data_IF_782888005317
#
_entry.id   IF_782888005317
#
_cell.length_a   1.000
_cell.length_b   1.000
_cell.length_c   1.000
_cell.angle_alpha   90.00
_cell.angle_beta   90.00
_cell.angle_gamma   90.00
#
_symmetry.space_group_name_H-M   'P 1'
#
loop_
_entity.id
_entity.type
_entity.pdbx_description
1 polymer ?
#
# COMPACT_ATOMS: atom_id res chain seq x y z
N UNK A 1 -17.68 -27.28 -4.77
CA UNK A 1 -16.31 -27.34 -4.02
C UNK A 1 -15.42 -26.59 -4.70
N UNK A 2 -15.00 -25.32 -4.22
CA UNK A 2 -14.52 -24.07 -5.10
C UNK A 2 -13.01 -24.69 -3.94
N UNK A 3 -11.57 -24.69 -4.93
CA UNK A 3 -9.76 -24.73 -4.19
C UNK A 3 -10.07 -23.88 -3.30
N UNK A 4 -9.14 -24.32 -2.67
CA UNK A 4 -8.34 -23.69 -1.60
C UNK A 4 -7.51 -22.71 -2.57
N UNK A 5 -7.60 -21.40 -2.77
CA UNK A 5 -6.36 -20.46 -3.00
C UNK A 5 -5.58 -20.31 -2.31
N UNK A 6 -4.85 -20.98 -2.44
CA UNK A 6 -3.15 -20.53 -1.85
C UNK A 6 -2.44 -19.32 -1.96
N UNK A 7 -3.04 -18.60 -1.11
CA UNK A 7 -2.94 -16.90 -0.87
C UNK A 7 -1.26 -17.72 -0.59
N UNK A 8 -0.31 -17.11 -1.49
CA UNK A 8 1.45 -17.34 -1.27
C UNK A 8 1.57 -16.28 -0.57
N UNK A 9 2.20 -16.16 0.58
CA UNK A 9 3.14 -15.99 1.82
C UNK A 9 4.33 -14.93 1.46
N UNK A 10 4.26 -13.58 0.15
CA UNK A 10 5.30 -12.86 -0.14
C UNK A 10 5.87 -12.44 1.01
N UNK A 11 7.11 -12.66 0.78
CA UNK A 11 8.15 -12.13 1.95
C UNK A 11 8.31 -10.48 1.07
N UNK A 12 7.43 -9.68 2.04
CA UNK A 12 6.64 -8.94 1.34
C UNK A 12 8.11 -7.54 1.62
N UNK A 13 9.10 -7.53 0.80
CA UNK A 13 10.03 -6.67 0.53
C UNK A 13 9.15 -5.10 -0.60
N UNK A 14 9.43 -3.97 0.84
CA UNK A 14 9.23 -3.04 0.22
C UNK A 14 10.24 -2.29 -0.34
N UNK A 15 10.38 -2.59 -2.18
CA UNK A 15 11.45 -1.06 -2.82
C UNK A 15 11.12 -0.18 -3.49
N UNK A 16 11.50 0.93 -3.90
CA UNK A 16 11.42 2.03 -4.38
C UNK A 16 11.08 1.52 -5.90
N UNK A 17 10.58 2.04 -6.56
CA UNK A 17 9.96 2.12 -8.29
C UNK A 17 11.10 2.91 -8.34
N UNK A 18 11.64 2.84 -9.48
CA UNK A 18 12.87 3.58 -10.96
C UNK A 18 11.83 4.16 -11.30
N UNK A 19 10.80 4.47 -12.04
CA UNK A 19 9.80 5.16 -12.18
C UNK A 19 8.12 5.15 -11.38
N UNK A 20 7.98 5.88 -11.31
CA UNK A 20 5.97 6.29 -10.56
C UNK A 20 5.46 7.18 -11.17
N UNK A 21 4.45 7.11 -11.33
CA UNK A 21 3.75 8.30 -11.45
C UNK A 21 3.19 9.45 -10.40
N UNK A 22 2.66 8.92 -9.34
CA UNK A 22 2.81 9.33 -8.61
C UNK A 22 3.52 9.36 -6.62
N UNK A 23 3.36 9.78 -5.61
CA UNK A 23 3.74 9.68 -4.64
C UNK A 23 2.81 10.08 -3.13
N UNK A 24 2.55 9.50 -2.24
CA UNK A 24 1.99 9.61 -0.96
C UNK A 24 2.69 8.84 -0.24
N UNK A 25 3.00 10.08 0.81
CA UNK A 25 4.12 9.75 2.36
C UNK A 25 2.88 10.54 3.39
N UNK A 26 2.99 9.10 4.31
CA UNK A 26 2.32 9.49 5.74
C UNK A 26 3.61 9.15 6.87
N UNK A 27 3.26 9.56 8.21
CA UNK A 27 4.08 8.85 9.27
C UNK A 27 3.51 8.51 9.97
N UNK A 28 4.41 7.20 10.81
CA UNK A 28 3.53 6.51 11.56
C UNK A 28 3.95 6.92 12.84
N UNK A 29 2.57 7.97 13.81
CA UNK A 29 2.67 8.60 14.48
C UNK A 29 2.82 7.94 15.84
N UNK A 30 3.22 6.48 16.58
CA UNK A 30 4.45 6.09 17.13
C UNK A 30 5.47 5.54 17.24
N UNK A 31 6.51 5.91 16.10
CA UNK A 31 7.39 5.80 15.74
C UNK A 31 8.03 6.91 15.00
N UNK A 32 7.48 8.47 14.79
CA UNK A 32 7.60 9.46 14.35
C UNK A 32 8.56 8.99 12.96
N UNK A 33 8.24 7.46 11.88
CA UNK A 33 9.06 7.58 10.76
C UNK A 33 8.15 7.85 9.37
N UNK A 34 8.89 7.76 8.53
CA UNK A 34 8.03 8.24 7.16
C UNK A 34 7.72 6.97 6.74
N UNK A 35 6.77 6.34 5.75
CA UNK A 35 6.16 5.10 4.81
C UNK A 35 5.82 6.23 3.61
N UNK A 36 6.38 6.06 2.54
CA UNK A 36 6.13 6.33 0.99
C UNK A 36 5.54 5.10 0.48
N UNK A 37 4.49 5.73 -0.44
CA UNK A 37 3.78 4.73 -0.87
C UNK A 37 3.77 5.64 -2.45
N UNK A 38 4.79 4.57 -3.80
CA UNK A 38 4.73 5.08 -5.09
C UNK A 38 3.90 4.11 -6.08
N UNK A 39 2.45 5.11 -6.79
CA UNK A 39 2.41 4.03 -7.58
C UNK A 39 2.46 4.53 -9.18
N UNK A 40 2.72 3.32 -9.91
CA UNK A 40 2.80 3.52 -11.45
C UNK A 40 1.66 3.41 -12.17
N UNK A 41 0.99 4.07 -12.88
CA UNK A 41 -0.40 4.15 -13.46
C UNK A 41 -0.47 4.29 -14.63
N UNK A 42 -1.03 3.73 -15.46
CA UNK A 42 -1.83 3.72 -16.71
C UNK A 42 -3.19 3.37 -17.07
N UNK A 43 -4.16 4.38 -17.86
CA UNK A 43 -5.01 4.52 -18.08
C UNK A 43 -6.08 3.94 -16.61
N UNK A 44 -5.75 4.85 -15.52
CA UNK A 44 -6.58 4.46 -13.96
C UNK A 44 -6.53 3.21 -13.70
N UNK A 45 -5.50 2.30 -14.31
CA UNK A 45 -5.33 0.92 -12.96
C UNK A 45 -3.72 1.24 -12.77
N UNK A 46 -3.39 0.70 -11.69
CA UNK A 46 -1.99 0.45 -10.57
C UNK A 46 -1.61 -0.39 -11.38
N UNK A 47 -0.45 -0.40 -12.32
CA UNK A 47 0.82 -1.73 -12.85
C UNK A 47 1.22 -2.00 -12.40
N UNK A 48 2.11 -0.95 -11.31
CA UNK A 48 3.43 -1.20 -10.16
C UNK A 48 2.90 -0.50 -8.81
N UNK A 49 3.33 -0.89 -8.19
CA UNK A 49 3.32 -0.63 -6.90
C UNK A 49 4.90 -0.79 -5.59
N UNK A 50 5.31 0.51 -5.29
CA UNK A 50 6.59 0.30 -4.49
C UNK A 50 6.46 1.27 -3.59
N UNK A 51 7.55 1.51 -2.64
CA UNK A 51 7.84 2.52 -1.78
C UNK A 51 8.91 2.04 -1.03
N UNK A 52 8.83 2.77 0.18
CA UNK A 52 9.98 3.12 1.40
C UNK A 52 9.02 3.44 2.41
N UNK A 53 9.81 2.36 3.76
CA UNK A 53 9.25 2.51 4.87
C UNK A 53 10.91 2.36 5.88
N UNK A 54 10.67 3.45 6.82
CA UNK A 54 11.54 3.71 7.84
C UNK A 54 11.11 2.91 9.40
N UNK A 55 9.91 2.48 9.47
CA UNK A 55 9.71 1.94 10.41
C UNK A 55 10.00 0.82 11.04
N UNK A 56 8.70 0.03 11.63
CA UNK A 56 9.26 -1.34 11.94
C UNK A 56 8.85 -2.42 11.03
N UNK A 57 9.39 -3.50 11.43
CA UNK A 57 8.74 -4.86 10.63
C UNK A 57 7.84 -4.76 9.80
N UNK A 58 6.51 -4.90 11.24
CA UNK A 58 5.34 -4.93 11.13
C UNK A 58 4.71 -3.77 9.74
N UNK A 59 5.24 -2.79 10.35
CA UNK A 59 4.66 -1.73 9.18
C UNK A 59 5.31 -1.80 8.03
N UNK A 60 6.23 -2.53 7.51
CA UNK A 60 6.88 -3.03 6.27
C UNK A 60 6.16 -3.83 5.71
N UNK A 61 5.89 -4.77 6.68
CA UNK A 61 4.79 -5.97 5.84
C UNK A 61 3.59 -5.70 5.99
N UNK A 62 2.83 -4.83 6.68
CA UNK A 62 1.57 -4.01 5.89
C UNK A 62 2.11 -3.42 5.06
N UNK A 63 2.59 -2.71 4.31
CA UNK A 63 2.98 -1.65 3.66
C UNK A 63 3.20 -2.65 2.64
N UNK A 64 3.64 -3.49 2.37
CA UNK A 64 4.49 -4.32 1.52
C UNK A 64 2.62 -5.69 1.02
N UNK A 65 2.23 -5.50 1.52
CA UNK A 65 0.44 -6.55 1.86
C UNK A 65 -0.22 -5.67 1.24
N UNK A 66 -0.37 -4.44 1.62
CA UNK A 66 -1.04 -3.01 0.57
C UNK A 66 -0.76 -2.87 -0.67
N UNK A 67 0.58 -2.59 -0.99
CA UNK A 67 1.25 -2.39 -2.63
C UNK A 67 1.19 -3.88 -3.01
N UNK A 68 1.05 -4.78 -2.46
CA UNK A 68 0.48 -6.16 -3.46
C UNK A 68 -0.81 -6.83 -3.57
N UNK A 69 -2.04 -5.91 -2.90
CA UNK A 69 -3.26 -5.80 -3.04
C UNK A 69 -3.54 -4.63 -4.29
N UNK A 70 -2.93 -3.74 -4.09
CA UNK A 70 -3.22 -2.52 -4.92
C UNK A 70 -2.95 -2.42 -6.56
N UNK A 71 -2.12 -3.22 -6.70
CA UNK A 71 -1.47 -3.48 -7.98
C UNK A 71 -2.47 -4.41 -8.89
N UNK A 72 -2.89 -3.91 -9.85
CA UNK A 72 -4.05 -4.25 -10.95
C UNK A 72 -5.18 -3.61 -10.53
N UNK A 73 -5.40 -2.82 -9.47
CA UNK A 73 -7.17 -2.13 -8.97
C UNK A 73 -6.84 -0.62 -9.80
N UNK A 74 -7.97 -0.36 -10.00
CA UNK A 74 -8.48 0.95 -10.69
C UNK A 74 -8.30 1.86 -9.57
N UNK A 75 -8.01 2.87 -9.44
CA UNK A 75 -7.24 4.09 -8.80
C UNK A 75 -8.73 4.63 -7.96
N UNK A 76 -9.67 4.53 -8.73
CA UNK A 76 -11.12 4.57 -8.05
C UNK A 76 -11.47 3.69 -6.96
N UNK A 77 -11.59 2.56 -7.11
CA UNK A 77 -11.72 1.24 -5.98
C UNK A 77 -9.89 1.40 -5.25
N UNK A 78 -9.25 1.54 -5.82
CA UNK A 78 -7.84 1.44 -4.85
C UNK A 78 -8.17 2.64 -3.09
N UNK A 79 -9.25 3.71 -3.67
CA UNK A 79 -9.68 4.51 -2.60
C UNK A 79 -10.30 3.99 -1.24
N UNK A 80 -11.20 2.41 -1.42
CA UNK A 80 -12.02 1.92 -0.95
C UNK A 80 -11.12 1.27 0.22
N UNK A 81 -10.00 0.95 -0.12
CA UNK A 81 -8.87 0.06 0.18
C UNK A 81 -8.68 -0.13 1.91
N UNK A 82 -9.01 -0.61 2.74
CA UNK A 82 -9.42 -0.69 3.97
C UNK A 82 -8.16 -1.91 4.63
N UNK A 83 -8.14 -1.75 5.74
CA UNK A 83 -6.97 -2.74 6.66
C UNK A 83 -7.17 -4.03 6.12
N UNK A 84 -8.70 -4.43 6.45
CA UNK A 84 -9.04 -5.73 6.58
C UNK A 84 -8.54 -6.42 4.96
N UNK A 85 -8.41 -5.23 3.76
CA UNK A 85 -8.26 -6.18 2.63
C UNK A 85 -6.77 -6.84 2.12
N UNK A 86 -5.73 -6.16 3.04
CA UNK A 86 -4.62 -7.17 2.89
C UNK A 86 -4.01 -7.45 4.22
N UNK A 87 -5.04 -7.52 5.26
CA UNK A 87 -4.90 -8.65 6.09
C UNK A 87 -4.37 -10.67 5.54
N UNK A 88 -5.20 -10.83 5.07
CA UNK A 88 -5.15 -12.11 4.58
C UNK A 88 -3.88 -12.63 3.59
N UNK A 89 -3.23 -11.13 3.39
CA UNK A 89 -1.50 -11.17 2.63
C UNK A 89 -0.49 -11.06 3.84
N UNK A 90 -0.89 -10.56 5.18
CA UNK A 90 0.26 -10.65 5.86
C UNK A 90 0.57 -12.39 6.91
N UNK A 91 2.00 -12.14 7.50
CA UNK A 91 1.85 -13.09 8.04
C UNK A 91 1.39 -13.55 9.73
N UNK A 92 0.94 -12.02 10.04
CA UNK A 92 0.09 -12.02 11.52
C UNK A 92 -0.62 -10.94 11.32
N UNK A 93 -1.71 -10.64 11.95
CA UNK A 93 -2.29 -9.31 12.44
C UNK A 93 -2.14 -9.11 13.98
N UNK A 94 -2.05 -7.95 13.69
CA UNK A 94 -1.83 -7.09 15.47
C UNK A 94 -2.77 -6.03 15.26
N UNK A 95 -4.01 -6.14 15.95
CA UNK A 95 -4.99 -4.65 16.16
C UNK A 95 -4.94 -3.91 17.01
N UNK A 96 -3.90 -4.14 17.83
CA UNK A 96 -3.78 -3.19 19.31
C UNK A 96 -2.43 -2.24 18.66
N UNK A 97 -2.57 -2.47 17.51
CA UNK A 97 -1.08 -1.56 17.44
C UNK A 97 -1.20 -0.23 15.84
N UNK A 98 -2.13 -0.71 15.39
CA UNK A 98 -3.27 0.04 14.44
C UNK A 98 -2.07 0.71 13.62
N UNK A 99 -0.84 -0.09 13.10
CA UNK A 99 0.38 0.59 12.62
C UNK A 99 0.21 -0.04 10.73
N UNK A 100 -1.26 -0.54 10.26
CA UNK A 100 -1.47 -0.53 8.99
C UNK A 100 -2.19 0.49 8.56
N UNK A 101 -2.74 0.95 9.73
CA UNK A 101 -3.49 2.12 9.18
C UNK A 101 -2.49 3.87 8.11
N UNK A 102 -1.43 3.49 8.67
CA UNK A 102 -0.59 4.34 7.47
C UNK A 102 -0.19 4.12 6.45
N UNK A 103 0.24 2.53 6.15
CA UNK A 103 -0.18 2.22 4.63
C UNK A 103 -1.09 3.02 4.08
N UNK A 104 -2.48 2.80 4.45
CA UNK A 104 -3.37 3.21 3.62
C UNK A 104 -3.42 4.90 3.98
N UNK A 105 -2.92 5.45 4.75
CA UNK A 105 -2.75 6.99 4.65
C UNK A 105 -1.75 7.50 3.62
N UNK A 106 -1.16 6.69 3.21
CA UNK A 106 -0.02 7.11 2.05
C UNK A 106 -0.29 6.48 1.18
N UNK A 107 -1.46 5.80 0.89
CA UNK A 107 -2.26 5.29 -0.42
C UNK A 107 -2.84 6.64 -0.81
N UNK A 108 -3.92 6.87 0.33
CA UNK A 108 -4.66 7.82 0.06
C UNK A 108 -4.22 8.70 -0.52
N UNK A 109 -3.55 9.24 0.44
CA UNK A 109 -2.25 10.93 -0.28
C UNK A 109 -1.62 10.59 -1.46
N UNK A 110 -1.16 9.68 -2.11
CA UNK A 110 -0.89 9.21 -3.48
C UNK A 110 -2.13 9.46 -4.28
N UNK A 111 -3.26 8.48 -4.15
CA UNK A 111 -4.37 8.83 -4.69
C UNK A 111 -4.58 10.09 -5.35
N UNK A 112 -4.98 10.80 -4.14
CA UNK A 112 -5.28 12.49 -3.74
C UNK A 112 -4.64 13.33 -4.85
N UNK A 113 -3.04 12.90 -5.00
CA UNK A 113 -1.92 13.66 -5.32
C UNK A 113 -1.97 13.14 -6.94
N UNK A 114 -2.44 11.90 -7.52
CA UNK A 114 -2.80 11.64 -9.12
C UNK A 114 -3.89 12.63 -9.33
N UNK A 115 -5.66 12.80 -8.69
CA UNK A 115 -6.05 13.31 -9.39
C UNK A 115 -5.95 14.90 -9.38
N UNK A 116 -4.96 15.64 -8.26
CA UNK A 116 -4.73 16.60 -8.17
C UNK A 116 -3.70 17.05 -9.57
N UNK A 117 -2.96 15.79 -10.07
CA UNK A 117 -2.31 16.05 -11.57
C UNK A 117 -3.51 15.74 -12.85
N UNK A 118 -3.97 15.28 -12.69
CA UNK A 118 -4.97 14.87 -13.53
C UNK A 118 -6.13 16.21 -13.90
N UNK A 119 -6.15 16.95 -13.05
CA UNK A 119 -6.50 18.37 -12.90
C UNK A 119 -6.16 19.31 -13.28
N UNK A 120 -4.49 19.34 -13.03
CA UNK A 120 -3.76 20.56 -13.46
C UNK A 120 -3.40 20.24 -15.08
#
# INVERSE_FOLDING_TARGET
>A
MTAPETITTVLPIVAPLTRYTVEGVSECSPCGRAIKVQLLIENDVIIDAGGAVESCNFTRECTAALLATVIGMNVYDAQAVSTEDFQPRMTSVVEHLGCDNWPVAALRIALRNYRLQEAA
#
